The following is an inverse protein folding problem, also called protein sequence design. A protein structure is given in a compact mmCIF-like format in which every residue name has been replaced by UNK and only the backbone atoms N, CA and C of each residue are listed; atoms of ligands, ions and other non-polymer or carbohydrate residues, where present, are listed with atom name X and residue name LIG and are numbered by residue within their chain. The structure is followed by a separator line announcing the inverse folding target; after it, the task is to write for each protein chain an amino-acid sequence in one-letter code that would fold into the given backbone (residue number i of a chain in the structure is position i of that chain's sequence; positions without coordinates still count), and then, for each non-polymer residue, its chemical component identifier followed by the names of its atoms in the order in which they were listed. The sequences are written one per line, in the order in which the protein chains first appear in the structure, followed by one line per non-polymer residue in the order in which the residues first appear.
data_IF_483079134353
#
_entry.id   IF_483079134353
#
_cell.length_a   1.000
_cell.length_b   1.000
_cell.length_c   1.000
_cell.angle_alpha   90.00
_cell.angle_beta   90.00
_cell.angle_gamma   90.00
#
_symmetry.space_group_name_H-M   'P 1'
#
loop_
_entity.id
_entity.type
_entity.pdbx_description
1 polymer ?
#
# COMPACT_ATOMS: atom_id res chain seq x y z
N UNK A 1 -15.43 -20.87 18.26
CA UNK A 1 -15.14 -21.90 16.78
C UNK A 1 -15.11 -20.47 15.75
N UNK A 2 -13.82 -20.42 15.58
CA UNK A 2 -13.88 -18.73 15.05
C UNK A 2 -12.80 -19.30 13.23
N UNK A 3 -13.36 -18.35 12.72
CA UNK A 3 -12.87 -17.57 11.41
C UNK A 3 -12.48 -18.30 10.11
N UNK A 4 -11.74 -19.67 10.55
CA UNK A 4 -11.21 -20.82 9.33
C UNK A 4 -11.94 -20.72 8.67
N UNK A 5 -13.58 -20.78 8.70
CA UNK A 5 -14.69 -21.26 7.73
C UNK A 5 -14.26 -19.97 6.66
N UNK A 6 -14.58 -18.90 7.00
CA UNK A 6 -14.34 -17.67 6.32
C UNK A 6 -13.37 -17.48 5.26
N UNK A 7 -11.71 -17.66 6.23
CA UNK A 7 -10.29 -17.63 5.35
C UNK A 7 -10.63 -18.81 4.09
N UNK A 8 -10.84 -19.82 4.63
CA UNK A 8 -11.18 -21.22 3.90
C UNK A 8 -11.58 -20.87 2.79
N UNK A 9 -12.97 -19.92 3.06
CA UNK A 9 -14.06 -20.25 2.06
C UNK A 9 -13.71 -18.73 1.18
N UNK A 10 -13.00 -17.87 1.24
CA UNK A 10 -12.26 -16.60 0.94
C UNK A 10 -11.45 -17.88 -0.29
N UNK A 11 -10.76 -18.11 -0.08
CA UNK A 11 -9.38 -18.91 -0.46
C UNK A 11 -9.85 -19.80 -1.58
N UNK A 12 -10.43 -20.52 -1.47
CA UNK A 12 -11.34 -21.78 -1.98
C UNK A 12 -11.66 -21.54 -3.31
N UNK A 13 -12.75 -19.89 -2.94
CA UNK A 13 -13.31 -19.26 -4.17
C UNK A 13 -12.14 -18.30 -5.15
N UNK A 14 -10.56 -18.58 -4.76
CA UNK A 14 -9.54 -17.52 -5.06
C UNK A 14 -9.15 -18.51 -6.16
N UNK A 15 -9.09 -20.43 -6.14
CA UNK A 15 -8.64 -21.64 -6.04
C UNK A 15 -8.05 -21.02 -7.99
N UNK A 16 -7.31 -21.33 -8.43
CA UNK A 16 -6.88 -21.24 -10.24
C UNK A 16 -7.23 -19.75 -10.19
N UNK A 17 -7.36 -18.68 -9.82
CA UNK A 17 -8.13 -17.68 -10.29
C UNK A 17 -6.84 -16.68 -10.23
N UNK A 18 -6.03 -16.11 -9.41
CA UNK A 18 -4.89 -15.85 -9.18
C UNK A 18 -3.90 -15.60 -9.50
N UNK A 19 -3.49 -14.65 -10.39
CA UNK A 19 -2.04 -15.00 -11.86
C UNK A 19 -0.65 -13.71 -11.65
N UNK A 20 0.13 -14.08 -11.49
CA UNK A 20 1.38 -13.50 -11.81
C UNK A 20 1.29 -12.44 -12.64
N UNK A 21 0.87 -11.81 -13.63
CA UNK A 21 0.41 -11.18 -14.53
C UNK A 21 -0.15 -10.17 -14.00
N UNK A 22 -1.12 -10.19 -13.11
CA UNK A 22 -2.30 -9.44 -12.17
C UNK A 22 -1.62 -8.53 -11.11
N UNK A 23 -0.45 -8.82 -10.92
CA UNK A 23 0.86 -8.64 -9.93
C UNK A 23 0.09 -8.13 -8.23
N UNK A 24 0.85 -7.78 -7.62
CA UNK A 24 0.90 -7.79 -6.09
C UNK A 24 -0.74 -6.48 -6.36
N UNK A 25 -1.03 -5.63 -7.26
CA UNK A 25 -2.53 -5.00 -7.08
C UNK A 25 -3.01 -5.63 -7.62
N UNK A 26 -3.50 -6.40 -8.65
CA UNK A 26 -4.67 -6.55 -9.09
C UNK A 26 -4.90 -8.49 -8.14
N UNK A 27 -4.09 -8.80 -7.59
CA UNK A 27 -4.10 -9.95 -6.40
C UNK A 27 -5.01 -9.22 -5.05
N UNK A 28 -4.34 -8.68 -4.63
CA UNK A 28 -4.79 -8.12 -3.76
C UNK A 28 -6.47 -6.89 -3.84
N UNK A 29 -6.71 -6.53 -4.91
CA UNK A 29 -8.06 -5.96 -5.63
C UNK A 29 -9.37 -7.52 -5.20
N UNK A 30 -8.20 -8.64 -5.87
CA UNK A 30 -9.41 -9.95 -6.30
C UNK A 30 -9.57 -10.69 -4.65
N UNK A 31 -8.84 -10.05 -3.24
CA UNK A 31 -8.97 -10.88 -2.49
C UNK A 31 -10.15 -9.83 -1.83
N UNK A 32 -9.77 -9.09 -1.59
CA UNK A 32 -10.70 -7.86 -1.24
C UNK A 32 -12.02 -8.03 -1.60
N UNK A 33 -12.20 -8.26 -3.05
CA UNK A 33 -13.57 -8.47 -3.27
C UNK A 33 -13.90 -9.67 -3.04
N UNK A 34 -13.33 -10.91 -2.99
CA UNK A 34 -14.28 -11.82 -2.46
C UNK A 34 -14.36 -11.97 -0.63
N UNK A 35 -13.47 -11.31 -0.27
CA UNK A 35 -13.30 -10.91 1.50
C UNK A 35 -14.84 -10.14 1.41
N UNK A 36 -15.11 -9.26 0.51
CA UNK A 36 -16.11 -7.45 0.91
C UNK A 36 -17.75 -8.69 0.41
N UNK A 37 -17.20 -9.57 -0.65
CA UNK A 37 -18.57 -10.51 -0.91
C UNK A 37 -19.14 -10.95 0.26
N UNK A 38 -18.32 -11.36 1.34
CA UNK A 38 -18.74 -12.93 2.39
C UNK A 38 -19.08 -11.30 3.59
N UNK A 39 -19.15 -9.86 3.53
CA UNK A 39 -19.62 -9.29 4.80
C UNK A 39 -18.07 -9.14 5.50
N UNK A 40 -16.80 -9.40 5.19
CA UNK A 40 -16.05 -8.59 5.34
C UNK A 40 -14.99 -7.31 5.23
N UNK A 41 -13.99 -6.62 6.04
CA UNK A 41 -13.51 -5.81 5.29
C UNK A 41 -11.94 -6.05 5.64
N UNK A 42 -11.37 -4.33 5.10
CA UNK A 42 -9.71 -4.45 5.39
C UNK A 42 -9.92 -3.16 5.90
N UNK A 43 -9.54 -3.01 7.41
CA UNK A 43 -9.41 -1.57 7.84
C UNK A 43 -7.95 -1.46 8.07
N UNK A 44 -7.34 -0.01 7.66
CA UNK A 44 -6.23 0.41 8.12
C UNK A 44 -6.12 1.80 9.25
N UNK A 45 -5.02 1.97 9.50
CA UNK A 45 -5.25 3.31 9.88
C UNK A 45 -2.96 3.75 10.11
N UNK A 46 -2.85 4.75 10.52
CA UNK A 46 -1.69 5.79 9.87
C UNK A 46 -0.65 5.21 11.34
N UNK A 47 0.49 5.11 11.02
CA UNK A 47 1.74 4.89 12.16
C UNK A 47 2.54 5.66 11.70
N UNK A 48 3.57 6.21 12.83
CA UNK A 48 4.76 7.18 12.70
C UNK A 48 5.36 7.24 11.35
N UNK A 49 5.71 5.41 10.77
CA UNK A 49 6.54 4.80 10.35
C UNK A 49 5.70 4.46 9.03
N UNK A 50 4.48 4.42 8.80
CA UNK A 50 3.89 3.84 7.46
C UNK A 50 2.28 3.29 8.04
N UNK A 51 1.76 2.30 8.05
CA UNK A 51 0.65 2.26 7.80
C UNK A 51 -0.13 0.92 8.24
N UNK A 52 -0.68 0.31 9.41
CA UNK A 52 -0.75 -0.35 10.04
C UNK A 52 -2.30 -1.19 9.68
N UNK A 53 -2.83 -2.29 9.66
CA UNK A 53 -3.71 -2.97 8.63
C UNK A 53 -4.20 -4.31 9.42
N UNK A 54 -5.53 -4.76 9.33
CA UNK A 54 -6.58 -5.74 9.52
C UNK A 54 -7.33 -6.07 8.74
N UNK A 55 -7.57 -7.42 8.78
CA UNK A 55 -8.41 -7.97 7.61
C UNK A 55 -9.99 -8.41 8.78
N UNK A 56 -11.13 -7.96 8.94
CA UNK A 56 -11.86 -8.28 9.57
C UNK A 56 -12.80 -9.73 8.68
N UNK A 57 -13.02 -10.62 9.54
CA UNK A 57 -14.31 -11.12 8.84
C UNK A 57 -15.77 -10.78 8.74
N UNK A 58 -16.69 -11.22 8.34
CA UNK A 58 -18.04 -11.24 8.34
C UNK A 58 -18.61 -10.98 9.99
N UNK A 59 -18.02 -11.62 10.84
CA UNK A 59 -18.86 -11.23 12.29
C UNK A 59 -17.85 -10.49 13.12
N UNK A 60 -17.20 -9.45 12.01
CA UNK A 60 -15.82 -8.57 12.62
C UNK A 60 -14.55 -8.98 13.72
N UNK A 61 -14.60 -10.14 13.35
CA UNK A 61 -13.36 -10.69 14.26
C UNK A 61 -11.71 -10.23 13.14
N UNK A 62 -11.05 -10.02 13.86
CA UNK A 62 -9.58 -9.92 13.51
C UNK A 62 -8.96 -11.29 12.82
N UNK A 63 -8.87 -11.94 11.38
CA UNK A 63 -8.24 -12.83 10.81
C UNK A 63 -6.98 -12.85 10.28
N UNK A 64 -6.73 -11.40 9.84
CA UNK A 64 -4.86 -11.41 9.55
C UNK A 64 -4.48 -10.05 9.82
N UNK A 65 -3.46 -9.68 10.13
CA UNK A 65 -2.92 -8.13 10.37
C UNK A 65 -1.51 -7.84 9.47
N UNK A 66 -1.27 -6.70 9.25
CA UNK A 66 -0.15 -6.36 8.50
C UNK A 66 0.11 -5.39 8.74
N UNK A 67 1.59 -4.95 8.07
CA UNK A 67 1.70 -3.32 8.60
C UNK A 67 2.51 -3.12 6.81
N UNK A 68 2.76 -1.91 6.25
CA UNK A 68 3.57 -1.40 5.46
C UNK A 68 3.44 0.20 5.12
N UNK A 69 4.23 0.30 4.21
CA UNK A 69 4.56 1.72 3.86
C UNK A 69 3.32 2.69 3.08
N UNK A 70 1.80 2.19 2.98
CA UNK A 70 1.13 2.70 2.39
C UNK A 70 -0.01 1.78 2.70
N UNK A 71 -1.54 1.91 3.08
CA UNK A 71 -2.59 1.39 2.74
C UNK A 71 -2.68 -0.37 1.87
N UNK A 72 -2.58 0.06 0.58
CA UNK A 72 -2.34 -1.48 -0.34
C UNK A 72 -1.44 -2.38 -0.15
N UNK A 73 -0.01 -1.98 0.35
CA UNK A 73 1.30 -3.26 0.50
C UNK A 73 0.78 -3.84 2.11
N UNK A 74 0.23 -2.81 2.76
CA UNK A 74 -0.19 -3.12 4.24
C UNK A 74 -1.61 -3.62 4.46
N UNK A 75 -2.55 -3.87 3.50
CA UNK A 75 -3.44 -4.79 3.33
C UNK A 75 -3.00 -6.04 2.77
N UNK A 76 -2.49 -6.09 1.68
CA UNK A 76 -2.04 -7.15 1.25
C UNK A 76 -1.05 -8.01 1.71
N UNK A 77 -0.32 -7.44 2.57
CA UNK A 77 0.10 -8.08 4.05
C UNK A 77 -0.70 -8.92 4.85
N UNK A 78 -1.53 -8.41 5.33
CA UNK A 78 -2.74 -8.80 6.45
C UNK A 78 -3.05 -9.89 5.87
N UNK A 79 -3.65 -9.96 4.06
CA UNK A 79 -4.25 -11.00 3.70
C UNK A 79 -3.38 -12.08 3.47
N UNK A 80 -1.77 -11.98 3.43
CA UNK A 80 -1.22 -13.09 3.68
C UNK A 80 -0.87 -13.80 4.75
N UNK A 81 -0.93 -12.74 5.88
CA UNK A 81 -0.64 -13.45 7.82
C UNK A 81 -2.12 -14.40 7.71
N UNK A 82 -3.35 -13.72 7.01
CA UNK A 82 -4.40 -14.15 7.26
C UNK A 82 -4.66 -15.55 6.99
N UNK A 83 -3.78 -15.54 6.06
CA UNK A 83 -3.96 -17.43 5.48
C UNK A 83 -4.87 -17.24 3.88
N UNK A 84 -5.10 -16.24 3.24
CA UNK A 84 -6.04 -16.23 2.00
C UNK A 84 -6.03 -16.65 0.65
N UNK A 85 -4.35 -17.19 0.93
CA UNK A 85 -3.68 -17.90 -0.28
C UNK A 85 -3.03 -18.94 -0.09
N UNK A 86 -2.67 -19.93 -1.03
CA UNK A 86 -1.90 -20.83 -0.99
C UNK A 86 -0.26 -20.84 -0.94
N UNK A 87 0.68 -22.13 -0.24
CA UNK A 87 1.71 -21.57 -0.14
C UNK A 87 2.96 -21.26 -0.93
N UNK A 88 2.42 -21.32 -2.20
CA UNK A 88 3.21 -21.37 -3.43
C UNK A 88 3.06 -19.37 -3.78
N UNK A 89 1.89 -19.00 -3.61
CA UNK A 89 1.55 -17.66 -4.02
C UNK A 89 2.26 -16.65 -3.01
N UNK A 90 1.40 -17.39 -1.55
CA UNK A 90 2.27 -16.65 -0.33
C UNK A 90 3.84 -16.41 -0.53
N UNK A 91 4.68 -17.56 -0.80
CA UNK A 91 6.02 -17.50 -0.33
C UNK A 91 6.34 -16.59 -1.99
N UNK A 92 5.52 -16.14 -2.88
CA UNK A 92 6.16 -15.46 -4.02
C UNK A 92 5.48 -13.94 -3.50
N UNK A 93 4.38 -14.08 -2.65
CA UNK A 93 4.41 -12.39 -2.68
C UNK A 93 4.89 -11.64 -1.69
N UNK A 94 5.55 -12.80 -0.48
CA UNK A 94 5.94 -12.48 0.61
C UNK A 94 7.51 -11.88 -0.05
N UNK A 95 7.91 -12.54 -1.01
CA UNK A 95 9.25 -11.87 -1.71
C UNK A 95 9.13 -10.01 -2.46
N UNK A 96 7.82 -10.39 -2.64
CA UNK A 96 7.61 -8.94 -3.78
C UNK A 96 7.18 -7.93 -2.87
N UNK A 97 6.84 -8.44 -1.50
CA UNK A 97 6.46 -7.24 -0.38
C UNK A 97 7.78 -5.98 0.20
N UNK A 98 9.22 -6.54 -0.45
CA UNK A 98 10.13 -6.56 0.03
C UNK A 98 10.34 -4.56 0.61
N UNK A 99 9.08 -3.96 -0.07
CA UNK A 99 9.38 -2.21 0.28
C UNK A 99 8.95 -1.85 2.14
N UNK A 100 8.84 -3.26 2.55
CA UNK A 100 7.96 -3.11 4.03
C UNK A 100 9.31 -2.77 4.40
N UNK A 101 10.44 -2.78 4.02
CA UNK A 101 12.00 -3.08 5.15
C UNK A 101 12.18 -1.48 4.91
N UNK A 102 11.76 -0.42 3.96
CA UNK A 102 12.28 1.22 4.07
C UNK A 102 10.99 1.53 4.47
N UNK A 103 10.17 1.47 5.49
CA UNK A 103 9.31 2.29 6.42
C UNK A 103 9.98 3.29 6.78
N UNK A 104 10.96 3.21 8.10
CA UNK A 104 11.43 3.61 8.78
C UNK A 104 12.27 4.96 7.62
N UNK A 105 13.02 4.33 6.60
CA UNK A 105 14.12 5.31 5.66
C UNK A 105 13.09 5.96 4.94
N UNK A 106 11.75 5.66 4.66
CA UNK A 106 11.00 6.68 4.31
C UNK A 106 9.80 7.74 4.74
N UNK A 107 9.75 7.58 6.15
CA UNK A 107 9.31 7.83 7.26
C UNK A 107 10.62 8.84 7.67
N UNK A 108 11.32 8.84 7.93
CA UNK A 108 12.29 10.08 8.15
C UNK A 108 12.55 11.21 7.17
N UNK A 109 12.56 10.56 5.42
CA UNK A 109 12.40 11.67 4.89
C UNK A 109 11.55 12.51 4.53
N UNK A 110 10.13 11.75 5.06
CA UNK A 110 8.78 12.65 4.89
C UNK A 110 8.78 13.37 6.65
N UNK A 111 8.96 13.05 7.72
CA UNK A 111 8.54 13.37 8.57
C UNK A 111 7.69 12.64 9.29
N UNK A 112 6.84 12.22 8.57
CA UNK A 112 5.96 10.93 9.11
C UNK A 112 5.12 9.82 7.74
N UNK A 113 4.67 8.60 7.85
CA UNK A 113 4.64 7.42 7.20
C UNK A 113 3.59 8.10 6.31
N UNK A 114 3.68 8.17 5.00
CA UNK A 114 2.31 7.85 3.96
C UNK A 114 3.29 8.61 2.76
N UNK A 115 3.67 7.69 1.66
CA UNK A 115 4.54 7.73 0.18
C UNK A 115 3.63 8.86 -0.77
N UNK A 116 2.80 9.22 -1.11
CA UNK A 116 2.33 9.70 -2.14
C UNK A 116 3.01 10.89 -2.43
N UNK A 117 3.09 12.29 -1.61
CA UNK A 117 3.87 13.63 -1.55
C UNK A 117 5.23 12.97 -1.86
N UNK A 118 6.30 12.34 -1.08
CA UNK A 118 7.26 12.11 -1.47
C UNK A 118 7.79 11.74 -3.03
N UNK A 119 6.76 10.96 -3.39
CA UNK A 119 7.00 10.08 -4.88
C UNK A 119 6.55 10.99 -5.77
N UNK A 120 6.01 11.98 -5.85
CA UNK A 120 5.69 13.17 -6.54
C UNK A 120 6.45 13.95 -6.31
N UNK A 121 7.48 14.56 -5.40
CA UNK A 121 8.51 15.11 -5.46
C UNK A 121 9.87 14.50 -6.20
N UNK A 122 9.83 13.02 -5.59
CA UNK A 122 11.28 12.32 -6.54
C UNK A 122 10.87 12.30 -8.19
N UNK A 123 9.90 12.10 -8.78
CA UNK A 123 9.28 12.74 -9.90
C UNK A 123 9.89 13.72 -10.70
N UNK A 124 9.20 14.72 -9.62
CA UNK A 124 9.70 15.88 -10.68
C UNK A 124 11.31 16.37 -10.50
N UNK A 125 11.84 16.05 -9.44
CA UNK A 125 13.22 16.38 -9.53
C UNK A 125 14.22 15.22 -10.37
N UNK A 126 13.65 14.23 -10.71
CA UNK A 126 14.41 13.05 -11.80
C UNK A 126 14.45 13.64 -12.96
N UNK A 127 13.02 14.03 -13.17
CA UNK A 127 12.65 15.06 -14.79
C UNK A 127 12.96 15.88 -15.02
N UNK A 128 13.17 16.87 -13.56
CA UNK A 128 13.75 18.50 -13.53
C UNK A 128 14.80 18.63 -14.24
N UNK A 129 15.63 17.40 -13.60
CA UNK A 129 17.36 16.98 -14.39
C UNK A 129 17.71 16.08 -15.56
N UNK A 130 16.35 16.09 -16.05
CA UNK A 130 16.77 15.69 -17.74
C UNK A 130 16.57 14.02 -17.13
N UNK A 131 16.57 13.63 -16.45
CA UNK A 131 16.53 11.82 -15.90
C UNK A 131 15.54 11.19 -15.98
N UNK A 132 14.81 9.85 -16.41
CA UNK A 132 14.03 8.91 -15.97
C UNK A 132 13.71 8.44 -14.80
N UNK A 133 12.41 7.78 -14.39
CA UNK A 133 12.36 6.40 -13.83
C UNK A 133 11.76 5.12 -14.58
N UNK A 134 12.71 4.33 -14.45
CA UNK A 134 12.04 2.88 -15.04
C UNK A 134 11.31 2.05 -14.08
N UNK A 135 10.07 1.79 -14.81
CA UNK A 135 9.71 0.29 -13.83
C UNK A 135 9.84 -0.97 -14.70
N UNK A 136 10.22 -1.44 -13.83
CA UNK A 136 10.76 -3.43 -14.49
C UNK A 136 9.33 -4.20 -13.52
N UNK A 137 9.14 -4.70 -13.91
CA UNK A 137 8.03 -6.13 -13.80
C UNK A 137 9.10 -7.20 -12.98
N UNK A 138 8.62 -7.60 -11.87
CA UNK A 138 10.00 -8.21 -11.00
C UNK A 138 8.93 -9.73 -10.15
N UNK A 139 8.65 -10.51 -10.03
CA UNK A 139 7.99 -11.24 -9.67
C UNK A 139 6.32 -10.85 -9.92
N UNK A 140 5.57 -10.62 -8.33
CA UNK A 140 4.03 -10.08 -8.13
C UNK A 140 4.48 -8.64 -8.32
N UNK A 141 5.62 -7.86 -8.02
CA UNK A 141 5.58 -6.56 -7.76
C UNK A 141 6.02 -6.11 -8.92
N UNK A 142 7.08 -4.92 -8.31
CA UNK A 142 7.71 -4.19 -9.71
C UNK A 142 8.80 -3.16 -9.13
N UNK A 143 10.08 -3.54 -9.28
CA UNK A 143 11.41 -2.91 -8.80
C UNK A 143 11.37 -1.47 -10.07
N UNK A 144 11.43 -0.60 -9.07
CA UNK A 144 11.70 1.05 -9.55
C UNK A 144 13.58 1.37 -9.66
N UNK A 145 13.62 2.44 -10.84
CA UNK A 145 14.77 2.64 -11.13
C UNK A 145 15.06 3.88 -11.29
N UNK A 146 16.09 5.02 -10.88
CA UNK A 146 15.94 6.26 -11.01
C UNK A 146 17.20 5.97 -11.76
N UNK A 147 17.08 6.81 -13.16
CA UNK A 147 18.06 7.20 -13.71
C UNK A 147 18.58 8.70 -14.27
N UNK A 148 19.88 8.88 -14.43
CA UNK A 148 20.19 10.75 -14.33
C UNK A 148 19.99 10.31 -16.06
N UNK A 149 20.47 11.72 -16.21
CA UNK A 149 20.56 12.68 -17.48
C UNK A 149 21.30 12.19 -18.44
N UNK A 150 22.40 11.36 -18.22
CA UNK A 150 23.08 10.58 -19.00
C UNK A 150 23.24 9.33 -19.00
N UNK A 151 22.30 8.42 -18.50
CA UNK A 151 21.92 7.75 -18.63
C UNK A 151 22.26 6.73 -17.48
N UNK A 152 22.89 6.58 -16.29
CA UNK A 152 23.24 5.85 -15.51
C UNK A 152 21.97 5.86 -14.43
N UNK A 153 22.21 4.67 -13.79
CA UNK A 153 21.54 4.13 -12.56
C UNK A 153 22.40 4.80 -11.20
N UNK A 154 21.18 5.84 -10.89
CA UNK A 154 21.35 6.51 -10.07
C UNK A 154 20.92 5.67 -8.53
N UNK A 155 19.99 4.74 -8.24
CA UNK A 155 19.43 3.84 -7.49
C UNK A 155 17.99 3.21 -7.84
N UNK A 156 18.24 1.63 -7.12
CA UNK A 156 17.20 0.70 -7.34
C UNK A 156 16.19 0.32 -6.29
N UNK A 157 15.62 0.20 -6.18
CA UNK A 157 14.24 0.43 -5.28
C UNK A 157 14.32 -1.50 -5.03
N UNK A 158 14.02 -1.94 -4.11
CA UNK A 158 13.52 -3.69 -4.27
C UNK A 158 12.31 -4.03 -4.69
N UNK A 159 11.44 -5.18 -4.80
CA UNK A 159 10.30 -5.42 -5.23
C UNK A 159 9.67 -4.93 -4.58
N UNK A 160 8.67 -3.76 -4.77
CA UNK A 160 8.21 -3.98 -4.55
C UNK A 160 5.84 -3.60 -4.89
N UNK A 161 5.23 -3.32 -4.21
CA UNK A 161 3.73 -3.50 -4.18
C UNK A 161 3.30 -2.91 -5.62
N UNK A 162 3.61 -1.71 -6.32
CA UNK A 162 3.03 -0.82 -7.15
C UNK A 162 4.10 0.25 -7.72
N UNK A 163 4.41 0.95 -8.50
CA UNK A 163 5.71 2.04 -8.70
C UNK A 163 5.38 2.73 -8.09
N UNK A 164 4.25 3.61 -7.18
CA UNK A 164 4.34 4.47 -5.97
C UNK A 164 5.05 3.87 -4.83
N UNK A 165 4.95 2.59 -4.74
CA UNK A 165 5.59 2.48 -3.71
C UNK A 165 7.00 2.10 -3.45
N UNK A 166 7.36 1.56 -5.06
CA UNK A 166 8.59 1.15 -5.77
C UNK A 166 9.21 2.69 -5.15
N UNK A 167 8.66 3.77 -6.27
CA UNK A 167 9.54 4.63 -6.11
C UNK A 167 10.03 5.73 -4.57
N UNK A 168 8.80 5.30 -3.73
CA UNK A 168 9.25 5.80 -2.28
C UNK A 168 10.33 4.83 -1.88
N UNK A 169 10.13 3.51 -2.00
CA UNK A 169 11.97 2.91 -1.49
C UNK A 169 12.81 2.75 -2.49
N UNK A 170 13.01 3.38 -3.33
CA UNK A 170 14.13 4.15 -4.40
C UNK A 170 14.74 4.91 -3.57
N UNK A 171 13.83 5.84 -3.02
CA UNK A 171 14.19 7.66 -2.65
C UNK A 171 15.18 6.99 -1.42
N UNK A 172 15.45 6.43 -0.38
CA UNK A 172 16.38 6.13 0.84
C UNK A 172 17.71 5.90 0.03
N UNK A 173 17.54 5.48 -1.16
CA UNK A 173 18.83 4.55 -1.91
C UNK A 173 19.65 5.68 -2.73
N UNK A 174 19.08 6.77 -2.83
CA UNK A 174 19.46 8.18 -3.43
C UNK A 174 19.99 9.19 -2.56
N UNK A 175 20.82 9.12 -1.87
CA UNK A 175 20.80 10.07 -1.16
C UNK A 175 21.46 11.68 -1.18
N UNK A 176 21.79 12.07 -2.08
CA UNK A 176 21.42 13.31 -2.14
C UNK A 176 19.56 13.94 -2.94
N UNK A 177 19.02 13.06 -3.52
CA UNK A 177 17.46 13.03 -4.30
C UNK A 177 17.05 13.12 -2.78
N UNK A 178 16.98 11.94 -1.79
CA UNK A 178 16.45 11.94 -0.62
C UNK A 178 16.71 13.35 0.46
N UNK A 179 17.85 13.49 0.30
CA UNK A 179 18.16 14.96 1.54
C UNK A 179 17.10 16.47 0.57
N UNK A 180 17.26 16.27 -0.80
CA UNK A 180 16.80 17.70 -1.35
C UNK A 180 15.01 16.79 -1.45
N UNK A 181 14.83 16.24 -1.19
CA UNK A 181 13.27 16.22 -0.51
C UNK A 181 12.62 16.34 0.36
N UNK A 182 13.83 15.88 1.25
CA UNK A 182 13.55 16.33 2.83
C UNK A 182 13.19 17.53 3.26
N UNK A 183 14.29 18.44 2.68
CA UNK A 183 14.92 20.08 3.16
C UNK A 183 13.06 20.02 2.25
N UNK A 184 12.70 19.92 0.63
CA UNK A 184 11.30 20.28 0.18
C UNK A 184 10.00 20.38 0.78
N UNK A 185 10.09 19.42 1.76
CA UNK A 185 8.58 18.69 2.31
C UNK A 185 8.76 19.16 3.91
N UNK A 186 10.16 19.57 4.15
CA UNK A 186 10.42 19.98 5.28
C UNK A 186 8.92 21.16 5.79
N UNK A 187 8.28 21.21 7.04
CA UNK A 187 7.41 21.72 7.25
C UNK A 187 5.77 21.54 6.47
N UNK A 188 5.92 20.95 5.48
CA UNK A 188 4.92 20.28 4.87
C UNK A 188 3.80 19.93 5.56
N UNK A 189 2.47 20.06 5.76
CA UNK A 189 1.07 19.53 6.14
C UNK A 189 1.30 18.25 5.86
N UNK A 190 1.36 17.11 7.19
CA UNK A 190 1.34 15.66 6.80
C UNK A 190 -0.10 15.12 6.98
N UNK A 191 -0.93 14.53 6.16
CA UNK A 191 -2.09 14.24 6.72
C UNK A 191 -2.09 13.07 7.42
N UNK A 192 -0.70 12.02 7.00
CA UNK A 192 -0.69 11.09 7.89
C UNK A 192 -0.78 11.03 9.30
N UNK A 193 0.14 12.21 10.09
CA UNK A 193 -0.18 12.80 11.20
C UNK A 193 -0.76 13.25 11.84
N UNK A 194 -1.81 13.69 11.01
CA UNK A 194 -3.08 14.37 11.79
C UNK A 194 -3.91 13.25 11.83
N UNK A 195 -4.10 12.53 10.85
CA UNK A 195 -4.71 11.21 11.03
C UNK A 195 -4.22 10.09 12.23
N UNK A 196 -3.30 10.06 12.11
CA UNK A 196 -2.86 9.51 13.88
C UNK A 196 -3.05 9.77 14.82
N UNK A 197 -3.06 10.93 14.77
CA UNK A 197 -3.13 11.88 16.02
C UNK A 197 -4.74 11.90 16.64
N UNK A 198 -5.66 11.91 15.73
CA UNK A 198 -7.00 11.99 15.43
C UNK A 198 -7.72 10.13 15.66
N UNK A 199 -6.84 9.66 15.64
CA UNK A 199 -7.32 8.03 15.93
C UNK A 199 -8.29 7.50 14.70
N UNK A 200 -8.06 8.14 13.07
CA UNK A 200 -8.64 7.58 12.20
C UNK A 200 -8.95 6.28 11.41
N UNK A 201 -9.58 5.58 11.21
CA UNK A 201 -9.58 4.23 10.21
C UNK A 201 -10.01 4.67 8.98
N UNK A 202 -9.40 3.75 7.89
CA UNK A 202 -9.96 3.83 6.87
C UNK A 202 -10.48 2.57 6.78
N UNK A 203 -11.53 2.44 6.18
CA UNK A 203 -12.12 1.00 6.32
C UNK A 203 -12.74 0.69 4.83
N UNK A 204 -11.63 -0.08 3.95
CA UNK A 204 -11.87 -0.60 2.46
C UNK A 204 -12.55 -1.86 2.24
N UNK A 205 -13.68 -1.88 1.43
CA UNK A 205 -14.22 -2.87 0.88
C UNK A 205 -14.49 -3.01 -0.66
N UNK A 206 -15.28 -3.60 -1.34
CA UNK A 206 -15.51 -3.66 -2.85
C UNK A 206 -16.99 -3.62 -2.27
N UNK A 207 -17.69 -2.57 -3.87
CA UNK A 207 -18.83 -2.58 -3.91
C UNK A 207 -19.26 -2.21 -5.30
N UNK A 208 -19.98 -2.52 -5.96
CA UNK A 208 -20.28 -2.01 -7.73
C UNK A 208 -18.99 -2.54 -8.43
N UNK A 209 -18.29 -2.92 -8.19
CA UNK A 209 -17.50 -3.80 -8.76
C UNK A 209 -16.16 -2.12 -8.81
N UNK A 210 -15.83 -1.65 -7.54
CA UNK A 210 -14.79 -0.94 -7.12
C UNK A 210 -14.77 -1.05 -5.56
N UNK A 211 -13.38 -0.54 -5.49
CA UNK A 211 -13.11 0.16 -3.73
C UNK A 211 -13.99 0.82 -3.55
N UNK A 212 -14.12 0.85 -2.52
CA UNK A 212 -14.86 1.82 -1.36
C UNK A 212 -14.34 1.95 -0.23
N UNK A 213 -14.00 2.67 0.39
CA UNK A 213 -13.30 3.60 1.19
C UNK A 213 -14.02 4.15 2.29
N UNK A 214 -14.69 3.99 3.30
CA UNK A 214 -14.92 5.15 4.30
C UNK A 214 -13.69 5.22 5.39
N UNK A 215 -13.81 6.78 5.86
CA UNK A 215 -12.81 6.90 6.54
C UNK A 215 -13.90 7.67 8.10
N UNK A 216 -13.35 6.75 9.23
CA UNK A 216 -13.99 6.78 10.39
C UNK A 216 -13.08 7.28 11.34
N UNK A 217 -13.60 8.12 12.08
CA UNK A 217 -13.63 8.43 13.64
C UNK A 217 -14.08 8.66 14.99
N UNK A 218 -13.61 8.01 15.99
CA UNK A 218 -14.71 7.66 16.88
C UNK A 218 -15.90 7.17 16.28
N UNK A 219 -15.77 6.33 15.49
CA UNK A 219 -16.85 4.95 15.24
C UNK A 219 -18.04 5.83 14.15
N UNK A 220 -17.75 7.40 13.52
CA UNK A 220 -18.51 7.94 12.72
C UNK A 220 -17.78 8.14 11.37
N UNK A 221 -18.44 8.03 10.65
CA UNK A 221 -17.95 8.19 9.01
C UNK A 221 -18.05 9.61 8.83
N UNK A 222 -16.76 10.15 8.15
CA UNK A 222 -16.70 11.20 8.38
C UNK A 222 -15.77 11.80 6.73
N UNK A 223 -15.81 10.54 6.04
CA UNK A 223 -15.79 11.00 4.45
C UNK A 223 -15.56 9.39 3.42
N UNK A 224 -16.49 9.32 2.53
CA UNK A 224 -16.36 7.92 1.44
C UNK A 224 -16.06 8.57 -0.20
N UNK A 225 -15.66 7.34 -0.68
CA UNK A 225 -15.16 7.60 -1.58
C UNK A 225 -15.30 6.22 -2.23
N UNK A 226 -15.46 5.82 -3.76
CA UNK A 226 -15.85 4.50 -4.55
C UNK A 226 -14.62 5.04 -5.54
N UNK A 227 -13.36 3.79 -5.87
CA UNK A 227 -12.46 4.15 -6.51
C UNK A 227 -11.71 2.89 -7.42
N UNK A 228 -11.47 2.84 -8.55
CA UNK A 228 -10.63 1.54 -9.33
C UNK A 228 -9.44 0.69 -7.91
N UNK A 229 -8.96 2.09 -7.55
CA UNK A 229 -7.35 1.75 -6.62
C UNK A 229 -7.91 1.79 -5.16
N UNK A 230 -7.30 1.02 -4.43
CA UNK A 230 -7.37 1.49 -2.83
C UNK A 230 -6.63 2.53 -2.84
N UNK A 231 -5.36 3.43 -2.93
CA UNK A 231 -4.86 4.19 -2.54
C UNK A 231 -5.71 5.49 -2.97
N UNK A 232 -6.02 5.55 -3.84
CA UNK A 232 -6.90 6.43 -4.82
C UNK A 232 -8.26 6.30 -4.08
N UNK A 233 -8.82 5.46 -3.92
CA UNK A 233 -10.36 5.86 -3.16
C UNK A 233 -9.96 5.90 -1.90
N UNK A 234 -8.58 5.75 -0.82
CA UNK A 234 -8.18 6.36 0.62
C UNK A 234 -7.87 8.05 0.02
N UNK A 235 -7.48 8.48 -0.71
CA UNK A 235 -7.18 9.76 -1.07
C UNK A 235 -8.49 10.41 -0.99
N UNK A 236 -9.52 10.27 -2.22
CA UNK A 236 -9.88 10.90 -2.38
C UNK A 236 -11.15 10.80 -1.29
N UNK A 237 -11.52 9.70 -0.63
CA UNK A 237 -12.11 9.82 0.93
C UNK A 237 -11.93 11.13 1.92
N UNK A 238 -10.73 12.03 1.81
CA UNK A 238 -10.15 12.26 2.27
C UNK A 238 -10.50 14.14 2.44
N UNK A 239 -10.88 13.84 1.19
CA UNK A 239 -11.32 15.45 0.27
C UNK A 239 -12.75 15.81 0.84
N UNK A 240 -13.75 14.82 1.12
CA UNK A 240 -14.96 14.88 1.15
C UNK A 240 -15.21 14.90 2.35
#
# INVERSE_FOLDING_TARGET
MISMDFVESVRKSLEGKLRKDEGNCGTCHKVLREISRRGGAAVTWERPDGIGSKILDDNGNIVGRGEGITWPPAILFAMVEGGFFDRDIEEALLKSLQCIIDMEAVADIYGYGRVVTPVAAAYSEVWGSGGRVAIRRREWGVEVVFIDKDGNEMACGPISYCPTCGTASTIPRAPELAAKIKEKLAGARNTGKEKYERGIENWFSYRNERVYCEIKEKGKVIGRAMKCCIAYAGVVAEVH
#
